data_IF_618550819462
#
_entry.id   IF_618550819462
#
_cell.length_a   1.000
_cell.length_b   1.000
_cell.length_c   1.000
_cell.angle_alpha   90.00
_cell.angle_beta   90.00
_cell.angle_gamma   90.00
#
_symmetry.space_group_name_H-M   'P 1'
#
loop_
_entity.id
_entity.type
_entity.pdbx_description
1 polymer ?
#
# COMPACT_ATOMS: atom_id res chain seq x y z
N UNK A 1 5.26 -4.03 18.55
CA UNK A 1 3.96 -3.83 17.71
C UNK A 1 2.87 -3.90 17.38
N UNK A 2 2.35 -2.76 17.52
CA UNK A 2 0.81 -3.05 17.34
C UNK A 2 0.17 -4.04 15.88
N UNK A 3 -0.30 -4.52 16.17
CA UNK A 3 -1.33 -5.22 14.69
C UNK A 3 -2.47 -4.09 14.39
N UNK A 4 -2.35 -3.57 13.33
CA UNK A 4 -3.64 -2.67 12.76
C UNK A 4 -4.68 -3.20 11.47
N UNK A 5 -5.74 -3.83 11.42
CA UNK A 5 -6.13 -4.53 10.59
C UNK A 5 -6.49 -3.10 9.41
N UNK A 6 -7.25 -4.02 8.64
CA UNK A 6 -7.78 -2.96 7.36
C UNK A 6 -8.45 -3.96 6.52
N UNK A 7 -9.94 -3.37 5.67
CA UNK A 7 -10.50 -4.57 5.14
C UNK A 7 -10.05 -4.18 3.55
N UNK A 8 -9.29 -3.12 2.99
CA UNK A 8 -8.86 -3.27 1.69
C UNK A 8 -7.41 -2.59 1.63
N UNK A 9 -6.56 -3.10 0.17
CA UNK A 9 -5.42 -2.18 0.31
C UNK A 9 -5.51 -0.90 0.11
N UNK A 10 -6.64 -0.09 0.53
CA UNK A 10 -6.28 1.78 -0.27
C UNK A 10 -6.10 2.00 1.32
N UNK A 11 -7.06 1.18 2.12
CA UNK A 11 -7.04 1.22 3.96
C UNK A 11 -5.42 1.29 4.20
N UNK A 12 -5.11 -0.64 4.21
CA UNK A 12 -3.82 -0.97 4.50
C UNK A 12 -3.04 0.79 4.33
N UNK A 13 -2.62 0.87 3.33
CA UNK A 13 -1.80 2.10 2.25
C UNK A 13 -1.76 3.47 3.10
N UNK A 14 -2.94 3.85 3.57
CA UNK A 14 -3.62 4.85 4.09
C UNK A 14 -3.26 4.93 6.11
N UNK A 15 -3.12 3.70 6.24
CA UNK A 15 -3.03 3.09 7.75
C UNK A 15 -1.47 3.42 8.02
N UNK A 16 -0.82 2.55 7.00
CA UNK A 16 0.92 2.40 7.01
C UNK A 16 1.08 3.96 7.06
N UNK A 17 0.56 4.83 5.59
CA UNK A 17 1.53 6.10 5.69
C UNK A 17 0.71 6.91 6.88
N UNK A 18 -0.35 7.07 7.58
CA UNK A 18 -0.15 7.64 8.93
C UNK A 18 0.81 7.51 10.16
N UNK A 19 1.17 5.96 10.06
CA UNK A 19 1.90 5.56 11.18
C UNK A 19 2.96 5.53 11.07
N UNK A 20 3.85 5.46 9.47
CA UNK A 20 5.18 5.44 9.41
C UNK A 20 5.62 7.24 9.58
N UNK A 21 6.79 7.08 10.00
CA UNK A 21 7.79 8.15 10.33
C UNK A 21 8.76 9.06 9.04
N UNK A 22 9.30 10.03 9.30
CA UNK A 22 10.56 10.44 8.31
C UNK A 22 11.47 9.19 8.19
N UNK A 23 11.60 8.93 7.54
CA UNK A 23 12.87 7.70 7.47
C UNK A 23 12.67 6.03 7.85
N UNK A 24 11.47 5.82 7.77
CA UNK A 24 10.56 4.47 7.32
C UNK A 24 10.50 3.95 6.27
N UNK A 25 10.50 2.70 6.03
CA UNK A 25 10.10 2.08 5.14
C UNK A 25 8.86 1.52 4.98
N UNK A 26 7.75 1.49 4.09
CA UNK A 26 6.52 0.99 4.37
C UNK A 26 6.61 -0.47 3.32
N UNK A 27 6.59 -1.64 2.78
CA UNK A 27 6.60 -2.96 2.64
C UNK A 27 5.43 -3.54 2.68
N UNK A 28 5.18 -3.91 1.15
CA UNK A 28 3.95 -4.88 1.30
C UNK A 28 5.11 -6.36 1.09
N UNK A 29 4.15 -7.21 2.16
CA UNK A 29 5.33 -8.56 1.84
C UNK A 29 4.16 -9.40 2.42
N UNK A 30 2.99 -10.01 1.41
CA UNK A 30 1.63 -10.72 1.50
C UNK A 30 2.30 -12.43 1.83
N UNK A 31 2.62 -13.17 3.10
CA UNK A 31 3.23 -14.40 2.95
C UNK A 31 2.34 -15.86 2.58
N UNK A 32 0.97 -14.87 1.66
CA UNK A 32 -0.14 -15.79 1.32
C UNK A 32 -0.46 -15.53 -0.41
N UNK A 33 -1.26 -16.61 -0.65
CA UNK A 33 -1.99 -16.39 -1.65
C UNK A 33 -2.85 -15.52 -2.24
N UNK A 34 -3.07 -14.89 -2.95
CA UNK A 34 -4.06 -13.28 -3.07
C UNK A 34 -5.32 -13.77 -3.51
N UNK A 35 -5.80 -15.16 -3.40
CA UNK A 35 -7.08 -15.27 -4.62
C UNK A 35 -8.39 -14.69 -4.46
N UNK A 36 -8.48 -14.88 -3.07
CA UNK A 36 -9.58 -14.12 -1.94
C UNK A 36 -10.31 -12.67 -2.38
N UNK A 37 -9.08 -11.71 -2.64
CA UNK A 37 -8.98 -10.60 -2.85
C UNK A 37 -8.91 -9.87 -4.35
N UNK A 38 -7.98 -10.62 -4.55
CA UNK A 38 -7.31 -10.11 -6.09
C UNK A 38 -6.98 -11.50 -7.22
N UNK A 39 -7.19 -10.64 -8.05
CA UNK A 39 -7.36 -11.66 -9.32
C UNK A 39 -5.90 -12.51 -9.58
N UNK A 40 -4.77 -12.24 -9.60
CA UNK A 40 -3.58 -12.86 -9.30
C UNK A 40 -2.46 -12.16 -8.91
N UNK A 41 -0.99 -12.80 -8.74
CA UNK A 41 -0.10 -11.46 -7.88
C UNK A 41 -0.01 -10.09 -8.54
N UNK A 42 0.24 -10.27 -9.99
CA UNK A 42 0.09 -8.81 -10.38
C UNK A 42 -0.95 -7.98 -9.79
N UNK A 43 -2.08 -8.14 -10.27
CA UNK A 43 -3.25 -7.35 -9.82
C UNK A 43 -3.02 -6.98 -8.17
N UNK A 44 -2.72 -7.49 -7.51
CA UNK A 44 -2.24 -7.31 -6.22
C UNK A 44 -1.60 -6.10 -6.04
N UNK A 45 -0.23 -6.19 -7.02
CA UNK A 45 0.96 -5.14 -6.86
C UNK A 45 0.48 -3.73 -7.57
N UNK A 46 -0.36 -4.38 -8.61
CA UNK A 46 -1.20 -3.04 -9.20
C UNK A 46 -2.10 -2.01 -8.87
N UNK A 47 -2.71 -2.76 -7.08
CA UNK A 47 -3.83 -2.25 -6.57
C UNK A 47 -2.87 -1.38 -5.67
N UNK A 48 -1.66 -2.00 -5.05
CA UNK A 48 -1.00 -1.62 -4.13
C UNK A 48 -0.32 -0.19 -4.50
N UNK A 49 0.52 0.07 -5.97
CA UNK A 49 0.44 0.95 -6.37
C UNK A 49 -0.33 2.03 -6.23
N UNK A 50 -1.01 1.64 -7.17
CA UNK A 50 -2.47 2.67 -7.28
C UNK A 50 -2.97 3.23 -5.75
N UNK A 51 -3.16 2.50 -4.81
CA UNK A 51 -3.15 2.95 -2.90
C UNK A 51 -2.16 4.01 -2.98
N UNK A 52 -0.75 3.36 -3.24
CA UNK A 52 0.16 4.82 -3.03
C UNK A 52 0.27 5.67 -3.25
N UNK A 53 -0.28 5.89 -4.82
CA UNK A 53 -0.29 6.65 -5.59
C UNK A 53 -1.40 7.69 -5.23
N UNK A 54 -2.53 7.28 -4.98
CA UNK A 54 -3.31 8.40 -4.61
C UNK A 54 -3.02 8.73 -2.98
N UNK A 55 -2.48 8.33 -2.41
CA UNK A 55 -2.33 8.77 -0.94
C UNK A 55 -0.79 9.83 -1.45
N UNK A 56 -0.13 9.58 -2.38
CA UNK A 56 0.64 10.97 -2.73
C UNK A 56 0.18 11.64 -3.44
N UNK A 57 -0.69 11.75 -4.26
CA UNK A 57 -1.66 13.00 -4.77
C UNK A 57 -2.66 13.80 -3.53
N UNK A 58 -3.14 12.42 -2.60
CA UNK A 58 -3.90 13.68 -1.66
C UNK A 58 -2.86 14.12 -0.56
N UNK A 59 -1.85 13.46 -0.52
CA UNK A 59 -1.07 14.44 -0.01
C UNK A 59 -0.11 15.61 -0.53
N UNK A 60 -0.56 15.95 -1.63
CA UNK A 60 0.01 16.89 -2.61
C UNK A 60 1.51 16.55 -3.43
N UNK A 61 2.02 15.04 -3.19
CA UNK A 61 3.44 14.98 -3.52
C UNK A 61 3.28 13.94 -4.52
N UNK A 62 4.39 14.46 -5.36
CA UNK A 62 4.40 13.61 -7.06
C UNK A 62 5.25 12.74 -6.41
N UNK A 63 4.94 11.32 -6.76
CA UNK A 63 6.14 10.01 -6.64
C UNK A 63 7.28 10.15 -8.24
N UNK A 64 8.24 9.77 -7.53
CA UNK A 64 9.23 10.06 -8.64
C UNK A 64 8.70 8.17 -8.82
N UNK A 65 8.52 7.85 -10.16
CA UNK A 65 8.17 6.91 -10.68
C UNK A 65 9.73 6.40 -11.14
N UNK A 66 10.35 5.27 -10.69
CA UNK A 66 11.48 4.37 -11.15
C UNK A 66 11.00 3.88 -12.36
N UNK A 67 11.49 4.47 -13.63
CA UNK A 67 10.99 4.18 -15.00
C UNK A 67 11.75 2.64 -15.20
#
# INVERSE_FOLDING_TARGET
MPLLDAASMEEAVRTAGRTAQPGDAVLMSPACASFDMFRNYPHRAEVFRAAVQALAEEAGVALEVAA
#
